data_IF_092152059050
#
_entry.id   IF_092152059050
#
_cell.length_a   1.000
_cell.length_b   1.000
_cell.length_c   1.000
_cell.angle_alpha   90.00
_cell.angle_beta   90.00
_cell.angle_gamma   90.00
#
_symmetry.space_group_name_H-M   'P 1'
#
loop_
_entity.id
_entity.type
_entity.pdbx_description
1 polymer ?
#
# COMPACT_ATOMS: atom_id res chain seq x y z
N UNK A 1 -22.14 10.08 11.95
CA UNK A 1 -22.00 9.30 11.68
C UNK A 1 -22.18 8.98 11.36
N UNK A 2 -21.62 9.49 11.10
CA UNK A 2 -21.21 9.03 10.88
C UNK A 2 -21.35 8.51 10.72
N UNK A 3 -21.04 8.25 10.38
CA UNK A 3 -21.19 7.71 9.82
C UNK A 3 -20.94 7.42 10.23
N UNK A 4 -21.59 7.02 9.90
CA UNK A 4 -21.10 6.86 9.88
C UNK A 4 -20.87 5.79 9.59
N UNK A 5 -21.22 5.21 9.51
CA UNK A 5 -21.03 4.54 9.16
C UNK A 5 -21.03 3.50 8.53
N UNK A 6 -21.69 2.89 7.91
CA UNK A 6 -20.65 1.55 7.47
C UNK A 6 -20.96 2.00 5.91
N UNK A 7 -21.32 2.13 5.29
CA UNK A 7 -20.95 2.31 4.00
C UNK A 7 -20.76 3.96 4.03
N UNK A 8 -21.35 4.35 4.63
CA UNK A 8 -21.16 5.06 5.33
C UNK A 8 -19.99 4.40 5.59
N UNK A 9 -19.93 3.24 6.24
CA UNK A 9 -18.99 2.60 7.16
C UNK A 9 -17.97 2.32 6.51
N UNK A 10 -17.83 2.31 4.77
CA UNK A 10 -16.82 2.40 3.99
C UNK A 10 -15.80 3.30 4.18
N UNK A 11 -16.98 3.98 4.38
CA UNK A 11 -16.78 5.34 3.65
C UNK A 11 -16.49 6.41 5.34
N UNK A 12 -16.77 5.78 6.23
CA UNK A 12 -16.10 6.18 7.18
C UNK A 12 -14.57 5.82 7.77
N UNK A 13 -14.57 4.79 6.94
CA UNK A 13 -13.45 4.06 7.38
C UNK A 13 -12.39 4.54 6.57
N UNK A 14 -12.54 5.03 5.21
CA UNK A 14 -11.46 6.12 4.55
C UNK A 14 -11.42 7.45 5.34
N UNK A 15 -12.07 7.78 6.23
CA UNK A 15 -11.94 9.02 6.71
C UNK A 15 -11.76 8.75 8.01
N UNK A 16 -11.20 7.54 8.34
CA UNK A 16 -10.52 7.59 9.93
C UNK A 16 -8.89 7.20 9.52
N UNK A 17 -9.25 6.99 8.13
CA UNK A 17 -7.57 6.99 7.46
C UNK A 17 -6.88 8.51 7.61
N UNK A 18 -5.50 8.46 7.62
CA UNK A 18 -4.83 9.73 7.18
C UNK A 18 -4.47 9.45 5.86
N UNK A 19 -4.76 8.59 4.90
CA UNK A 19 -4.11 8.34 3.71
C UNK A 19 -5.40 7.62 2.87
N UNK A 20 -5.41 7.55 1.71
CA UNK A 20 -6.56 6.58 0.70
C UNK A 20 -5.83 5.37 0.42
N UNK A 21 -6.27 4.60 0.74
CA UNK A 21 -5.73 3.27 0.25
C UNK A 21 -5.67 3.10 -0.99
N UNK A 22 -4.88 1.76 -1.62
CA UNK A 22 -4.58 1.72 -3.28
C UNK A 22 -4.63 -0.05 -3.01
N UNK A 23 -5.84 -0.43 -3.53
CA UNK A 23 -6.33 -1.83 -3.71
C UNK A 23 -5.54 -2.20 -5.26
N UNK A 24 -5.42 -1.76 -6.45
CA UNK A 24 -5.74 -2.18 -7.79
C UNK A 24 -4.25 -2.53 -8.38
N UNK A 25 -3.33 -1.34 -7.82
CA UNK A 25 -1.99 -1.40 -8.10
C UNK A 25 -0.84 -2.23 -8.08
N UNK A 26 -0.22 -2.54 -9.38
CA UNK A 26 0.10 -4.10 -9.12
C UNK A 26 1.44 -3.76 -8.35
N UNK A 27 1.45 -4.30 -7.31
CA UNK A 27 2.76 -4.14 -6.30
C UNK A 27 2.66 -5.34 -5.54
N UNK A 28 4.44 -5.79 -5.21
CA UNK A 28 5.10 -6.82 -4.58
C UNK A 28 5.35 -6.38 -3.27
N UNK A 29 5.98 -6.47 -2.28
CA UNK A 29 6.67 -6.15 -1.79
C UNK A 29 7.86 -7.29 -1.21
N UNK A 30 8.85 -6.94 -1.10
CA UNK A 30 10.01 -7.73 -0.60
C UNK A 30 10.78 -7.51 1.04
N UNK A 31 10.53 -8.62 1.67
CA UNK A 31 10.23 -8.28 2.91
C UNK A 31 11.34 -9.77 3.24
N UNK A 32 12.48 -9.58 4.04
CA UNK A 32 13.78 -10.46 4.43
C UNK A 32 13.70 -11.27 3.38
N UNK A 33 13.82 -10.63 2.01
CA UNK A 33 14.55 -11.31 1.43
C UNK A 33 13.50 -12.45 0.05
N UNK A 34 12.01 -11.91 0.82
CA UNK A 34 11.07 -12.61 0.29
C UNK A 34 10.00 -11.87 -0.05
N UNK A 35 9.66 -12.26 -1.71
CA UNK A 35 8.34 -11.65 -2.37
C UNK A 35 6.77 -12.05 -1.45
N UNK A 36 6.02 -10.80 -1.41
CA UNK A 36 5.22 -11.24 -0.66
C UNK A 36 4.25 -10.50 -1.40
N UNK A 37 2.52 -10.54 -2.06
CA UNK A 37 1.90 -9.77 -2.50
C UNK A 37 1.28 -8.60 -1.88
N UNK A 38 1.14 -7.58 -2.23
CA UNK A 38 0.65 -5.94 -1.65
C UNK A 38 -0.94 -6.38 -1.70
N UNK A 39 -1.86 -6.17 -0.78
CA UNK A 39 -3.15 -6.28 -0.97
C UNK A 39 -3.61 -4.62 -1.14
N UNK A 40 -3.39 -3.96 -0.34
CA UNK A 40 -3.19 -2.77 -0.43
C UNK A 40 -2.29 -1.64 0.43
N UNK A 41 -2.18 -0.30 -0.31
CA UNK A 41 -1.34 0.01 0.62
C UNK A 41 -1.79 1.95 0.42
N UNK A 42 -1.03 2.42 1.26
CA UNK A 42 -1.12 4.11 1.23
C UNK A 42 0.26 4.70 1.92
N UNK A 43 0.23 5.92 1.86
CA UNK A 43 1.58 6.24 2.44
C UNK A 43 2.18 6.39 4.10
N UNK A 44 0.65 5.73 4.46
CA UNK A 44 0.90 5.16 5.86
C UNK A 44 0.95 4.30 5.98
N UNK A 45 0.95 3.15 5.03
CA UNK A 45 1.52 1.82 5.37
C UNK A 45 1.20 0.95 4.32
N UNK A 46 1.46 -0.46 4.61
CA UNK A 46 1.00 -1.75 3.83
C UNK A 46 0.24 -3.03 3.94
N UNK A 47 -0.43 -3.28 4.07
CA UNK A 47 -1.22 -4.90 3.86
C UNK A 47 -0.76 -6.01 2.93
N UNK A 48 0.07 -6.86 3.19
CA UNK A 48 0.33 -7.89 2.90
C UNK A 48 0.25 -8.89 2.89
N UNK A 49 -0.08 -10.06 1.58
CA UNK A 49 -0.16 -11.51 2.23
C UNK A 49 0.59 -12.60 2.12
N UNK A 50 0.81 -12.87 3.31
CA UNK A 50 2.19 -13.77 3.43
C UNK A 50 1.99 -14.38 4.94
N UNK A 51 2.68 -15.25 5.14
CA UNK A 51 2.86 -16.19 6.29
C UNK A 51 3.27 -15.38 7.82
N UNK A 52 1.98 -15.03 8.40
CA UNK A 52 2.11 -14.13 9.28
C UNK A 52 2.55 -14.84 10.45
N UNK A 53 3.23 -15.85 10.51
CA UNK A 53 3.85 -16.84 11.83
C UNK A 53 5.23 -15.98 11.78
N UNK A 54 5.85 -15.56 10.59
CA UNK A 54 7.24 -15.28 10.54
C UNK A 54 7.46 -13.92 11.24
N UNK A 55 6.34 -13.33 11.66
CA UNK A 55 6.53 -12.03 12.00
C UNK A 55 5.85 -11.77 13.17
N UNK A 56 6.72 -10.28 13.99
CA UNK A 56 6.12 -10.30 15.67
C UNK A 56 5.60 -9.31 15.07
N UNK A 57 4.27 -8.99 15.82
CA UNK A 57 4.39 -7.44 15.94
C UNK A 57 4.97 -6.42 16.89
N UNK A 58 4.83 -5.18 16.16
CA UNK A 58 6.19 -4.38 16.88
C UNK A 58 7.49 -4.57 16.66
N UNK A 59 7.60 -5.44 15.57
CA UNK A 59 9.08 -5.87 14.95
C UNK A 59 9.34 -4.61 13.61
N UNK A 60 10.41 -4.12 13.99
CA UNK A 60 10.63 -3.15 12.68
C UNK A 60 11.27 -4.07 11.53
N UNK A 61 10.90 -3.69 10.61
CA UNK A 61 10.98 -4.13 9.14
C UNK A 61 11.76 -3.35 8.26
N UNK A 62 12.88 -3.60 7.26
CA UNK A 62 12.80 -2.80 5.77
C UNK A 62 12.22 -3.62 4.88
N UNK A 63 11.61 -2.18 4.37
CA UNK A 63 10.57 -3.63 3.15
C UNK A 63 10.99 -2.32 1.39
N UNK A 64 11.46 -3.50 0.67
CA UNK A 64 10.96 -2.55 -0.71
C UNK A 64 9.56 -2.77 -1.78
N UNK A 65 8.81 -2.13 -1.74
CA UNK A 65 7.95 -2.38 -2.48
C UNK A 65 8.12 -2.01 -4.20
N UNK A 66 7.53 -2.95 -4.73
CA UNK A 66 7.50 -3.25 -6.35
C UNK A 66 6.72 -3.18 -6.95
N UNK A 67 6.74 -1.71 -7.58
CA UNK A 67 5.30 -1.51 -8.11
C UNK A 67 5.25 -1.36 -10.03
N UNK A 68 4.75 -2.13 -10.87
CA UNK A 68 4.84 -2.41 -11.94
C UNK A 68 3.77 -0.72 -12.54
N UNK A 69 4.84 0.05 -13.33
CA UNK A 69 3.84 0.81 -13.46
C UNK A 69 3.81 0.77 -14.93
N UNK A 70 3.55 2.29 -16.14
CA UNK A 70 2.97 1.62 -17.28
C UNK A 70 4.43 1.22 -18.01
N UNK A 71 5.31 2.06 -17.92
CA UNK A 71 6.56 1.57 -19.10
C UNK A 71 8.05 1.35 -17.64
N UNK A 72 7.57 0.47 -16.63
CA UNK A 72 8.92 0.82 -15.55
C UNK A 72 8.37 0.04 -14.47
N UNK A 73 9.39 -0.65 -13.80
CA UNK A 73 8.85 -0.94 -12.27
C UNK A 73 9.78 0.05 -11.51
N UNK A 74 8.96 0.31 -10.23
CA UNK A 74 9.91 1.51 -9.67
C UNK A 74 9.42 0.47 -8.00
N UNK A 75 11.27 0.66 -7.54
CA UNK A 75 11.07 0.36 -6.06
C UNK A 75 11.35 1.62 -5.22
N UNK A 76 10.93 1.21 -3.85
CA UNK A 76 10.40 2.58 -3.20
C UNK A 76 10.85 1.58 -1.75
N UNK A 77 11.73 1.71 -1.57
CA UNK A 77 12.44 1.01 0.21
C UNK A 77 12.11 2.34 1.09
N UNK A 78 11.42 1.28 2.09
CA UNK A 78 11.03 2.10 3.56
C UNK A 78 10.83 1.31 4.63
N UNK A 79 11.14 2.20 5.64
CA UNK A 79 11.26 1.29 6.76
C UNK A 79 10.01 0.95 7.62
N UNK A 80 9.50 0.42 8.40
CA UNK A 80 8.54 0.46 9.15
C UNK A 80 8.40 -0.34 10.29
N UNK A 81 7.12 -1.22 11.16
CA UNK A 81 7.18 -1.72 12.17
C UNK A 81 5.66 -2.43 11.73
N UNK A 82 5.54 -4.03 12.33
CA UNK A 82 4.40 -4.34 11.84
C UNK A 82 3.62 -3.63 12.83
N UNK A 83 2.16 -3.98 12.94
CA UNK A 83 1.10 -3.42 14.03
C UNK A 83 0.31 -4.46 13.52
N UNK A 84 0.12 -5.27 13.07
CA UNK A 84 -1.01 -6.37 12.75
C UNK A 84 -0.75 -7.26 12.17
N UNK A 85 -1.19 -8.61 12.65
CA UNK A 85 -0.74 -9.92 11.61
C UNK A 85 -1.96 -10.91 11.99
N UNK A 86 -2.14 -11.55 11.30
CA UNK A 86 -3.00 -12.62 11.35
C UNK A 86 -3.93 -13.03 9.85
N UNK A 87 -4.19 -14.49 9.94
CA UNK A 87 -5.01 -14.75 8.71
C UNK A 87 -4.09 -14.79 7.58
N UNK A 88 -2.92 -14.77 7.88
CA UNK A 88 -1.93 -15.15 6.72
C UNK A 88 -1.37 -13.47 6.37
N UNK A 89 -1.72 -12.22 6.93
CA UNK A 89 -2.39 -11.09 6.72
C UNK A 89 -1.17 -10.14 7.40
N UNK A 90 0.17 -9.62 6.98
CA UNK A 90 0.50 -8.95 7.56
C UNK A 90 0.51 -7.01 7.73
N UNK A 91 0.17 -6.56 8.18
CA UNK A 91 0.09 -4.99 8.44
C UNK A 91 1.17 -4.19 8.31
N UNK A 92 2.26 -3.17 7.75
CA UNK A 92 3.18 -3.10 8.10
C UNK A 92 2.47 -0.80 8.30
N UNK A 93 3.17 -0.26 9.52
CA UNK A 93 3.04 0.91 9.62
C UNK A 93 4.05 1.72 9.04
N UNK A 94 4.30 2.60 8.13
CA UNK A 94 5.66 3.22 7.58
C UNK A 94 5.88 4.27 8.79
N UNK A 95 7.13 4.30 9.28
CA UNK A 95 7.86 5.29 9.74
C UNK A 95 7.47 6.63 8.69
N UNK A 96 7.92 7.67 9.49
CA UNK A 96 7.07 8.98 8.50
C UNK A 96 8.36 9.26 7.44
N UNK A 97 7.52 9.37 6.37
CA UNK A 97 8.17 9.55 4.75
C UNK A 97 8.72 11.41 4.65
N UNK A 98 10.02 10.71 3.94
CA UNK A 98 10.58 12.18 3.34
C UNK A 98 10.02 12.43 2.40
N UNK A 99 10.71 14.07 2.12
CA UNK A 99 10.32 14.11 0.55
C UNK A 99 10.20 13.58 -0.47
N UNK A 100 11.32 12.94 -0.94
CA UNK A 100 11.65 11.94 -1.54
C UNK A 100 10.85 10.71 -2.26
N UNK A 101 10.90 9.96 -0.39
CA UNK A 101 9.83 8.88 -1.09
C UNK A 101 8.64 8.89 -1.27
N UNK A 102 7.83 10.22 -0.53
CA UNK A 102 6.60 10.83 -1.00
C UNK A 102 6.06 11.28 -2.36
N UNK A 103 7.39 11.65 -3.10
CA UNK A 103 7.52 12.10 -4.38
C UNK A 103 7.23 10.65 -5.12
N UNK A 104 8.22 9.86 -4.98
CA UNK A 104 8.43 8.32 -5.70
C UNK A 104 6.79 7.75 -5.34
N UNK A 105 6.28 7.56 -4.13
CA UNK A 105 4.83 7.42 -4.25
C UNK A 105 3.88 8.11 -4.85
N UNK A 106 4.14 9.48 -4.87
CA UNK A 106 3.24 10.43 -5.80
C UNK A 106 3.45 9.70 -7.60
N UNK A 107 4.49 9.55 -7.61
CA UNK A 107 4.40 8.88 -9.59
C UNK A 107 3.99 7.72 -9.40
N UNK A 108 3.97 7.08 -8.33
CA UNK A 108 3.08 5.79 -8.61
C UNK A 108 1.53 6.20 -8.64
N UNK A 109 1.20 7.04 -7.80
CA UNK A 109 -0.04 7.30 -8.14
C UNK A 109 -0.73 8.20 -9.21
N UNK A 110 0.49 8.94 -10.06
CA UNK A 110 0.32 9.39 -11.36
C UNK A 110 -0.29 8.73 -12.12
N UNK A 111 0.90 7.49 -12.53
CA UNK A 111 0.77 6.39 -12.92
C UNK A 111 -0.33 5.40 -13.09
N UNK A 112 -1.37 5.53 -11.84
CA UNK A 112 -2.28 4.94 -11.89
C UNK A 112 -3.04 5.81 -12.40
N UNK A 113 -3.75 6.55 -12.08
CA UNK A 113 -4.81 7.95 -12.47
C UNK A 113 -4.55 7.93 -14.30
N UNK A 114 -3.13 7.87 -14.90
CA UNK A 114 -3.14 8.10 -15.88
C UNK A 114 -3.28 7.48 -17.09
N UNK A 115 -3.44 5.74 -16.18
CA UNK A 115 -3.63 4.48 -16.52
C UNK A 115 -5.36 4.50 -16.59
N UNK A 116 -5.69 5.08 -15.52
CA UNK A 116 -6.75 4.70 -16.09
C UNK A 116 -7.82 5.20 -16.23
N UNK A 117 -7.57 7.27 -16.45
CA UNK A 117 -7.95 8.02 -17.46
C UNK A 117 -7.83 7.58 -19.11
N UNK A 118 -6.91 6.95 -19.43
CA UNK A 118 -6.47 6.17 -20.87
C UNK A 118 -7.34 5.16 -21.23
N UNK A 119 -7.72 4.43 -20.38
CA UNK A 119 -8.79 2.79 -20.12
C UNK A 119 -10.23 3.90 -20.66
N UNK A 120 -10.36 5.54 -19.99
CA UNK A 120 -11.71 5.07 -19.81
C UNK A 120 -11.63 6.08 -21.37
N UNK A 121 -11.03 6.35 -21.63
CA UNK A 121 -10.79 7.06 -22.44
C UNK A 121 -10.79 5.81 -24.37
N UNK A 122 -10.29 4.81 -23.86
CA UNK A 122 -10.57 4.13 -25.16
C UNK A 122 -11.56 3.85 -25.78
N UNK A 123 -11.61 3.28 -27.37
CA UNK A 123 -12.87 3.35 -27.84
C UNK A 123 -12.98 1.72 -27.23
N UNK A 124 -14.97 1.81 -27.41
CA UNK A 124 -15.54 0.69 -27.19
C UNK A 124 -15.08 -0.55 -27.73
#
# INVERSE_FOLDING_TARGET
MRTLNAAKREEDFVQRRAHTRRETDKCVAVLNGQSVPVENWSLGGVLMNGDDRLFTVGQNVELTLKFKLHNMIMDITHYGRIVRKGSQKIAVAFEPIGLGTRRAFQHVIDDAVAGAFADSQAPA
#
